data_IF_994976242824
#
_entry.id   IF_994976242824
#
_cell.length_a   1.000
_cell.length_b   1.000
_cell.length_c   1.000
_cell.angle_alpha   90.00
_cell.angle_beta   90.00
_cell.angle_gamma   90.00
#
_symmetry.space_group_name_H-M   'P 1'
#
loop_
_entity.id
_entity.type
_entity.pdbx_description
1 polymer ?
#
# COMPACT_ATOMS: atom_id res chain seq x y z
N UNK A 1 25.55 34.58 14.44
CA UNK A 1 25.39 33.55 13.69
C UNK A 1 24.10 32.77 14.00
N UNK A 2 23.06 32.33 12.78
CA UNK A 2 22.33 31.57 12.18
C UNK A 2 22.13 30.22 12.58
N UNK A 3 21.29 29.67 13.63
CA UNK A 3 21.75 28.07 13.60
C UNK A 3 20.51 27.56 12.79
N UNK A 4 21.08 26.80 11.73
CA UNK A 4 20.01 26.30 11.04
C UNK A 4 19.81 25.04 11.74
N UNK A 5 18.29 25.00 11.72
CA UNK A 5 17.25 23.93 11.92
C UNK A 5 17.55 23.30 11.32
N UNK A 6 17.94 21.81 11.62
CA UNK A 6 17.92 20.55 10.61
C UNK A 6 16.19 20.09 11.26
N UNK A 7 15.32 19.99 10.21
CA UNK A 7 13.90 19.46 10.10
C UNK A 7 14.13 18.53 10.50
N UNK A 8 14.15 17.61 10.88
CA UNK A 8 14.32 15.71 11.09
C UNK A 8 13.28 15.03 9.97
N UNK A 9 13.37 15.20 9.00
CA UNK A 9 12.47 14.23 8.26
C UNK A 9 12.47 12.99 8.57
N UNK A 10 11.79 12.78 9.36
CA UNK A 10 11.17 11.31 9.74
C UNK A 10 10.64 10.41 8.52
N UNK A 11 11.14 9.71 8.00
CA UNK A 11 10.77 9.24 6.64
C UNK A 11 10.41 7.54 7.51
N UNK A 12 8.67 7.62 7.19
CA UNK A 12 8.15 6.60 7.72
C UNK A 12 8.14 5.74 6.64
N UNK A 13 9.07 4.82 7.09
CA UNK A 13 8.86 3.19 6.66
C UNK A 13 8.27 2.38 7.68
N UNK A 14 6.81 2.68 6.93
CA UNK A 14 5.51 1.66 7.80
C UNK A 14 6.33 0.40 7.27
N UNK A 15 6.47 -0.61 8.82
CA UNK A 15 6.22 -1.95 8.79
C UNK A 15 6.40 -2.37 7.72
N UNK A 16 6.80 -3.22 7.26
CA UNK A 16 6.75 -4.28 6.13
C UNK A 16 5.21 -4.74 6.03
N UNK A 17 4.91 -5.11 7.37
CA UNK A 17 3.50 -5.76 7.98
C UNK A 17 2.17 -5.30 7.28
N UNK A 18 2.85 -3.69 7.18
CA UNK A 18 1.44 -2.88 6.52
C UNK A 18 1.38 -3.00 5.06
N UNK A 19 2.36 -3.51 4.22
CA UNK A 19 2.52 -3.63 3.17
C UNK A 19 1.88 -4.72 2.29
N UNK A 20 1.02 -5.84 2.99
CA UNK A 20 0.45 -7.17 2.88
C UNK A 20 -0.83 -7.01 2.09
N UNK A 21 -1.39 -6.20 2.32
CA UNK A 21 -2.62 -5.46 1.46
C UNK A 21 -2.76 -4.71 0.22
N UNK A 22 -1.99 -3.98 -0.41
CA UNK A 22 -1.96 -3.33 -1.01
C UNK A 22 -2.15 -4.48 -2.80
N UNK A 23 -2.88 -4.98 -2.88
CA UNK A 23 -3.42 -6.07 -3.89
C UNK A 23 -2.92 -5.13 -5.24
N UNK A 24 -2.14 -4.95 -6.50
CA UNK A 24 -1.83 -4.28 -7.15
C UNK A 24 -2.66 -4.38 -8.47
N UNK A 25 -3.98 -5.08 -8.02
CA UNK A 25 -4.80 -5.46 -9.52
C UNK A 25 -6.15 -4.36 -9.00
N UNK A 26 -6.03 -3.94 -8.02
CA UNK A 26 -6.58 -2.66 -7.76
C UNK A 26 -5.92 -1.29 -7.36
N UNK A 27 -5.94 -1.16 -9.00
CA UNK A 27 -5.27 0.41 -9.18
C UNK A 27 -5.88 1.03 -8.56
N UNK A 28 -5.84 1.81 -7.65
CA UNK A 28 -6.74 2.14 -6.88
C UNK A 28 -7.35 3.50 -7.30
N UNK A 29 -8.77 3.62 -7.03
CA UNK A 29 -9.08 5.02 -7.71
C UNK A 29 -8.12 6.01 -7.10
N UNK A 30 -7.54 6.73 -7.68
CA UNK A 30 -7.18 8.39 -6.99
C UNK A 30 -7.65 8.47 -5.71
N UNK A 31 -6.86 7.55 -4.43
CA UNK A 31 -7.65 7.49 -2.99
C UNK A 31 -7.99 8.82 -2.49
N UNK A 32 -8.02 9.65 -3.41
CA UNK A 32 -8.49 11.15 -2.38
C UNK A 32 -8.90 12.41 -3.04
N UNK A 33 -9.09 12.10 -4.67
CA UNK A 33 -9.07 13.10 -5.33
C UNK A 33 -7.74 13.86 -5.17
N UNK A 34 -6.51 13.82 -4.58
CA UNK A 34 -5.76 13.93 -4.48
C UNK A 34 -4.75 13.95 -5.66
N UNK A 35 -4.71 14.83 -6.98
CA UNK A 35 -3.51 14.84 -7.59
C UNK A 35 -1.77 14.95 -6.85
N UNK A 36 -1.13 14.84 -7.43
CA UNK A 36 0.44 14.46 -6.56
C UNK A 36 0.48 16.33 -6.21
N UNK A 37 0.76 15.91 -4.77
CA UNK A 37 0.83 17.67 -4.77
C UNK A 37 2.16 18.42 -5.63
N UNK A 38 1.30 19.06 -5.77
CA UNK A 38 2.48 20.18 -6.09
C UNK A 38 3.32 20.59 -5.90
N UNK A 39 4.53 20.61 -6.10
CA UNK A 39 5.91 20.96 -5.44
C UNK A 39 5.90 22.76 -5.30
N UNK A 40 5.32 22.91 -4.05
CA UNK A 40 4.80 24.18 -3.87
C UNK A 40 3.71 24.65 -3.02
N UNK A 41 2.45 23.57 -3.06
CA UNK A 41 1.64 23.94 -2.18
C UNK A 41 2.12 23.43 -0.65
N UNK A 42 1.95 25.09 0.29
CA UNK A 42 1.71 24.58 1.63
C UNK A 42 0.84 23.72 2.21
N UNK A 43 0.73 22.77 2.70
CA UNK A 43 -0.29 21.68 3.19
C UNK A 43 -1.09 23.03 3.91
N UNK A 44 -2.64 22.80 3.74
CA UNK A 44 -3.84 23.76 4.53
C UNK A 44 -3.81 22.77 6.06
N UNK A 45 -3.69 23.69 7.09
CA UNK A 45 -3.90 23.01 8.27
C UNK A 45 -4.82 21.83 8.74
N UNK A 46 -6.14 22.67 7.63
CA UNK A 46 -7.37 21.81 7.65
C UNK A 46 -7.72 21.82 6.14
N UNK A 47 -7.92 20.98 5.58
CA UNK A 47 -9.15 20.58 4.15
C UNK A 47 -10.15 19.99 4.68
N UNK A 48 -11.03 20.53 3.70
CA UNK A 48 -12.25 19.26 3.70
C UNK A 48 -12.43 19.37 2.19
N UNK A 49 -13.08 18.29 1.70
CA UNK A 49 -13.72 18.15 0.31
C UNK A 49 -14.35 17.25 -0.06
N UNK A 50 -15.16 17.78 -0.91
CA UNK A 50 -16.34 16.49 -1.74
C UNK A 50 -15.81 16.29 -3.12
N UNK A 51 -16.02 15.42 -3.44
CA UNK A 51 -15.61 14.90 -4.83
C UNK A 51 -16.65 13.62 -5.90
N UNK A 52 -16.80 13.83 -6.66
CA UNK A 52 -17.75 12.81 -7.43
C UNK A 52 -16.74 12.43 -8.62
N UNK A 53 -17.38 11.19 -9.01
CA UNK A 53 -16.19 10.92 -10.05
C UNK A 53 -17.03 9.85 -11.05
N UNK A 54 -17.12 9.56 -11.97
CA UNK A 54 -17.41 7.91 -13.05
C UNK A 54 -16.37 7.44 -13.30
N UNK A 55 -16.30 6.31 -13.47
CA UNK A 55 -15.59 5.43 -13.90
C UNK A 55 -16.20 4.09 -15.37
N UNK A 56 -15.71 3.90 -16.23
CA UNK A 56 -15.75 2.80 -17.57
C UNK A 56 -14.54 2.10 -17.75
N UNK A 57 -14.93 0.72 -16.98
CA UNK A 57 -14.22 -0.30 -17.25
C UNK A 57 -14.67 -1.49 -17.79
N UNK A 58 -14.40 -1.75 -19.09
CA UNK A 58 -14.47 -2.87 -20.07
C UNK A 58 -14.74 -4.30 -19.51
N UNK A 59 -13.93 -4.25 -18.51
CA UNK A 59 -14.17 -5.74 -17.71
C UNK A 59 -13.53 -5.89 -15.98
N UNK A 60 -15.23 -5.62 -15.27
CA UNK A 60 -14.81 -5.14 -14.34
C UNK A 60 -14.30 -5.87 -13.21
N UNK A 61 -14.70 -7.91 -13.89
CA UNK A 61 -14.55 -8.92 -12.85
C UNK A 61 -13.44 -9.12 -13.40
N UNK A 62 -12.72 -8.98 -14.07
CA UNK A 62 -11.11 -9.13 -14.59
C UNK A 62 -11.17 -10.63 -15.21
N UNK A 63 -12.33 -11.08 -15.97
CA UNK A 63 -12.07 -12.56 -16.79
C UNK A 63 -11.73 -12.36 -17.80
N UNK A 64 -11.50 -13.78 -17.90
CA UNK A 64 -10.38 -14.20 -19.48
C UNK A 64 -11.59 -13.98 -20.70
N UNK A 65 -12.66 -14.32 -20.34
CA UNK A 65 -13.56 -14.84 -21.62
C UNK A 65 -15.01 -13.68 -21.01
N UNK A 66 -15.49 -13.18 -22.60
CA UNK A 66 -16.80 -12.64 -22.23
C UNK A 66 -16.83 -11.67 -20.84
N UNK A 67 -15.54 -10.94 -21.35
CA UNK A 67 -15.48 -9.89 -19.78
C UNK A 67 -16.52 -9.04 -20.11
N UNK A 68 -17.55 -8.67 -18.97
CA UNK A 68 -18.54 -7.58 -18.86
C UNK A 68 -17.82 -6.04 -18.15
N UNK A 69 -18.17 -4.91 -19.03
CA UNK A 69 -18.20 -3.56 -18.66
C UNK A 69 -18.81 -3.57 -17.87
N UNK A 70 -18.62 -2.38 -17.00
CA UNK A 70 -20.06 -1.29 -15.84
C UNK A 70 -19.43 -0.25 -16.42
N UNK A 71 -20.52 0.73 -15.38
CA UNK A 71 -20.03 2.30 -15.29
C UNK A 71 -20.09 2.67 -14.08
N UNK A 72 -19.38 2.90 -12.72
CA UNK A 72 -19.39 3.29 -11.79
C UNK A 72 -19.45 4.37 -11.39
N UNK A 73 -20.38 4.58 -10.65
CA UNK A 73 -20.13 6.35 -10.48
C UNK A 73 -19.51 6.45 -8.78
N UNK A 74 -19.15 7.42 -8.06
CA UNK A 74 -18.25 7.29 -7.18
C UNK A 74 -18.88 8.92 -6.46
N UNK A 75 -19.43 9.22 -5.37
CA UNK A 75 -19.63 9.97 -4.27
C UNK A 75 -18.88 10.27 -3.12
N UNK A 76 -18.53 11.23 -2.80
CA UNK A 76 -17.75 11.16 -1.64
C UNK A 76 -17.52 12.25 -0.81
N UNK A 77 -16.78 12.17 0.30
CA UNK A 77 -16.43 13.94 1.15
C UNK A 77 -14.92 13.08 2.23
N UNK A 78 -14.26 14.08 2.76
CA UNK A 78 -13.32 14.12 3.61
C UNK A 78 -12.71 15.22 3.90
N UNK A 79 -12.26 14.88 5.36
CA UNK A 79 -11.07 15.67 5.83
C UNK A 79 -10.42 15.65 6.35
N UNK A 80 -9.49 16.32 6.56
CA UNK A 80 -7.60 16.22 6.56
C UNK A 80 -7.45 17.43 7.98
N UNK A 81 -6.86 17.13 8.86
CA UNK A 81 -6.51 18.49 9.31
C UNK A 81 -4.82 17.74 10.19
N UNK A 82 -3.72 18.47 10.17
CA UNK A 82 -2.67 18.46 10.95
C UNK A 82 -2.09 19.70 11.79
N UNK A 83 -1.98 19.43 12.62
CA UNK A 83 -2.03 20.50 13.93
C UNK A 83 -0.91 20.19 15.01
N UNK A 84 -0.41 21.14 15.17
CA UNK A 84 0.56 21.14 16.85
C UNK A 84 -0.50 21.12 17.41
N UNK A 85 -0.04 20.08 18.30
CA UNK A 85 -0.72 19.61 19.55
C UNK A 85 -0.26 20.15 21.19
N UNK A 86 1.29 20.03 21.34
CA UNK A 86 1.67 20.66 22.18
C UNK A 86 3.21 20.60 22.03
N UNK A 87 3.92 21.98 21.92
CA UNK A 87 5.30 21.89 22.09
C UNK A 87 5.91 21.29 20.64
N UNK A 88 6.57 20.55 20.10
CA UNK A 88 6.98 19.41 19.00
C UNK A 88 6.15 18.59 18.74
N UNK A 89 5.17 18.22 19.16
CA UNK A 89 4.20 17.17 18.88
C UNK A 89 3.12 17.96 18.00
N UNK A 90 2.82 16.89 17.15
CA UNK A 90 2.08 17.19 16.00
C UNK A 90 0.72 15.69 16.17
N UNK A 91 -0.76 15.98 15.36
CA UNK A 91 -1.59 15.41 15.17
C UNK A 91 -1.69 15.47 13.66
N UNK A 92 -2.01 14.45 12.68
CA UNK A 92 -2.53 14.84 11.91
C UNK A 92 -3.74 13.63 11.45
N UNK A 93 -5.28 13.91 11.08
CA UNK A 93 -6.15 13.12 10.96
C UNK A 93 -6.74 12.91 9.79
N UNK A 94 -6.82 12.21 9.14
CA UNK A 94 -7.68 12.45 7.44
C UNK A 94 -8.95 11.26 7.76
N UNK A 95 -9.86 11.50 7.27
CA UNK A 95 -11.03 10.45 7.12
C UNK A 95 -11.99 10.85 6.07
N UNK A 96 -12.46 9.67 5.17
CA UNK A 96 -12.74 10.15 4.01
C UNK A 96 -14.49 9.18 3.97
N UNK A 97 -15.09 9.22 3.61
CA UNK A 97 -16.23 8.29 3.06
C UNK A 97 -16.55 8.56 1.66
N UNK A 98 -16.92 6.93 0.88
CA UNK A 98 -17.38 7.12 -0.67
C UNK A 98 -18.86 6.12 -0.81
N UNK A 99 -19.29 6.58 -1.60
CA UNK A 99 -20.54 5.88 -2.16
C UNK A 99 -20.33 5.10 -3.23
N UNK A 100 -20.46 3.89 -3.76
CA UNK A 100 -20.11 3.54 -4.92
C UNK A 100 -21.50 3.30 -5.30
N UNK A 101 -21.82 2.97 -6.81
CA UNK A 101 -23.26 3.14 -7.73
C UNK A 101 -22.63 2.42 -9.04
N UNK A 102 -22.75 0.89 -9.22
CA UNK A 102 -22.74 0.27 -10.09
C UNK A 102 -24.15 0.56 -11.04
N UNK A 103 -23.51 0.13 -12.59
CA UNK A 103 -24.86 0.22 -13.55
C UNK A 103 -25.52 -1.11 -13.55
N UNK A 104 -24.46 -2.04 -14.13
CA UNK A 104 -24.52 -3.05 -14.92
C UNK A 104 -24.80 -3.86 -13.39
N UNK A 105 -23.68 -4.14 -12.28
CA UNK A 105 -23.64 -4.64 -11.63
C UNK A 105 -24.51 -4.19 -9.94
N UNK A 106 -25.23 -3.64 -10.13
CA UNK A 106 -26.15 -2.88 -9.10
C UNK A 106 -25.89 -3.81 -7.45
N UNK A 107 -25.81 -4.71 -7.53
CA UNK A 107 -25.61 -5.85 -6.46
C UNK A 107 -24.05 -5.56 -5.38
N UNK A 108 -23.06 -4.65 -6.23
CA UNK A 108 -21.93 -4.55 -5.70
C UNK A 108 -22.15 -3.12 -5.38
N UNK A 109 -23.20 -2.43 -5.06
CA UNK A 109 -22.78 -1.33 -4.81
C UNK A 109 -22.62 -1.13 -2.73
N UNK A 110 -22.10 -0.16 -2.72
CA UNK A 110 -21.60 0.09 -1.65
C UNK A 110 -20.94 1.28 -0.99
N UNK A 111 -21.19 1.50 0.35
CA UNK A 111 -20.25 2.27 0.65
C UNK A 111 -19.25 2.17 1.46
N UNK A 112 -17.84 2.50 1.23
CA UNK A 112 -16.41 2.32 1.29
C UNK A 112 -15.92 3.83 2.78
N UNK A 113 -15.34 3.39 3.47
CA UNK A 113 -14.26 4.51 4.30
C UNK A 113 -13.11 4.17 4.59
N UNK A 114 -12.66 5.26 5.00
CA UNK A 114 -11.41 5.41 5.11
C UNK A 114 -10.85 6.06 6.56
N UNK A 115 -10.50 5.93 7.63
CA UNK A 115 -10.14 7.09 8.24
C UNK A 115 -8.35 6.57 8.89
N UNK A 116 -7.71 7.70 9.60
CA UNK A 116 -5.88 7.49 9.95
C UNK A 116 -6.23 8.80 10.84
N UNK A 117 -5.21 8.45 12.09
CA UNK A 117 -4.61 9.15 12.60
C UNK A 117 -3.26 8.78 12.85
N UNK A 118 -2.23 9.87 12.92
CA UNK A 118 -0.94 9.60 13.40
C UNK A 118 -0.39 10.79 14.13
N UNK A 119 0.00 10.41 15.10
CA UNK A 119 0.80 11.25 16.46
C UNK A 119 2.14 11.28 16.66
N UNK A 120 2.79 12.27 15.99
CA UNK A 120 4.15 12.43 15.74
C UNK A 120 4.82 13.18 17.30
N UNK A 121 5.76 12.48 18.53
CA UNK A 121 5.82 13.05 19.20
C UNK A 121 7.91 13.17 19.14
N UNK A 122 8.06 14.34 19.40
CA UNK A 122 9.31 14.92 20.25
C UNK A 122 9.88 14.75 21.54
N UNK A 123 10.51 14.20 22.70
CA UNK A 123 11.17 14.59 23.71
C UNK A 123 12.50 14.84 24.18
N UNK A 124 12.67 15.91 24.76
CA UNK A 124 14.35 16.65 24.43
C UNK A 124 14.53 16.71 23.13
N UNK A 125 16.01 16.44 22.82
CA UNK A 125 16.46 16.15 21.59
C UNK A 125 16.76 15.14 20.64
N UNK A 126 16.94 13.60 21.77
CA UNK A 126 17.30 12.56 21.57
C UNK A 126 16.01 11.45 21.13
N UNK A 127 15.26 11.88 22.04
CA UNK A 127 13.85 10.99 21.53
C UNK A 127 12.41 11.11 21.08
N UNK A 128 12.49 10.48 19.56
CA UNK A 128 10.99 11.09 18.85
C UNK A 128 10.67 9.79 18.47
N UNK A 129 9.30 9.79 18.13
CA UNK A 129 8.45 8.75 17.67
C UNK A 129 6.85 9.10 17.25
N UNK A 130 6.38 7.82 16.77
CA UNK A 130 5.13 7.94 16.29
C UNK A 130 4.20 7.20 16.53
N UNK A 131 2.92 7.29 16.67
CA UNK A 131 1.62 6.31 17.07
C UNK A 131 0.77 6.70 15.64
N UNK A 132 0.09 5.60 14.66
CA UNK A 132 -0.52 5.94 13.83
C UNK A 132 -1.36 4.47 13.61
N UNK A 133 -2.88 5.25 13.33
CA UNK A 133 -3.64 4.25 13.88
C UNK A 133 -4.87 4.89 12.41
N UNK A 134 -4.81 3.31 11.49
CA UNK A 134 -5.67 3.36 10.19
C UNK A 134 -6.83 2.15 10.13
N UNK A 135 -7.75 2.86 9.92
CA UNK A 135 -9.08 1.88 9.90
C UNK A 135 -9.71 2.15 8.49
N UNK A 136 -10.03 1.20 7.44
CA UNK A 136 -10.62 1.03 6.25
C UNK A 136 -11.55 -0.23 5.78
N UNK A 137 -12.50 0.09 5.32
CA UNK A 137 -13.42 -0.65 4.70
C UNK A 137 -13.90 -0.10 3.23
N UNK A 138 -13.60 -0.98 2.08
CA UNK A 138 -13.47 -1.20 0.78
C UNK A 138 -14.07 -2.66 0.44
N UNK A 139 -14.28 -2.78 -1.22
CA UNK A 139 -14.75 -3.45 -1.53
C UNK A 139 -13.55 -4.77 -1.66
N UNK A 140 -13.89 -6.10 -1.61
CA UNK A 140 -12.32 -6.95 -2.27
C UNK A 140 -12.34 -6.90 -3.35
N UNK A 141 -11.27 -6.97 -3.53
CA UNK A 141 -10.57 -7.21 -5.18
C UNK A 141 -11.09 -8.30 -5.98
N UNK A 142 -11.84 -7.43 -6.81
CA UNK A 142 -12.79 -8.25 -8.17
C UNK A 142 -11.85 -9.25 -9.00
N UNK A 143 -10.45 -8.61 -8.92
CA UNK A 143 -9.52 -9.83 -9.86
C UNK A 143 -9.39 -11.28 -8.85
N UNK A 144 -9.10 -10.90 -7.76
CA UNK A 144 -8.99 -12.35 -7.19
C UNK A 144 -10.51 -12.93 -6.71
N UNK A 145 -11.62 -12.40 -6.24
CA UNK A 145 -12.94 -13.42 -6.05
C UNK A 145 -13.79 -13.45 -7.61
N UNK A 146 -13.24 -12.69 -8.57
CA UNK A 146 -14.10 -12.61 -9.72
C UNK A 146 -15.39 -12.95 -9.85
N UNK A 147 -16.04 -12.59 -8.80
CA UNK A 147 -17.48 -12.92 -8.47
C UNK A 147 -18.24 -11.68 -8.41
N UNK A 148 -19.31 -11.42 -8.59
CA UNK A 148 -20.54 -10.21 -9.08
C UNK A 148 -21.13 -10.31 -7.82
N UNK A 149 -20.15 -10.93 -6.64
CA UNK A 149 -20.66 -11.00 -4.98
C UNK A 149 -20.38 -10.01 -4.53
N UNK A 150 -21.14 -8.74 -3.81
CA UNK A 150 -20.43 -7.90 -2.59
C UNK A 150 -19.44 -8.60 -1.74
N UNK A 151 -18.56 -8.06 -1.46
CA UNK A 151 -17.77 -8.87 0.05
C UNK A 151 -16.61 -7.49 0.37
N UNK A 152 -17.19 -7.14 1.62
CA UNK A 152 -16.52 -5.92 1.66
C UNK A 152 -15.04 -6.17 3.07
N UNK A 153 -13.96 -6.11 2.65
CA UNK A 153 -12.71 -5.96 3.43
C UNK A 153 -12.96 -4.77 4.19
N UNK A 154 -12.69 -5.24 5.75
CA UNK A 154 -12.24 -4.22 6.75
C UNK A 154 -10.86 -4.47 7.15
N UNK A 155 -10.19 -3.82 7.13
CA UNK A 155 -8.61 -3.56 7.83
C UNK A 155 -8.68 -2.33 8.72
N UNK A 156 -8.04 -2.66 10.10
CA UNK A 156 -7.55 -2.07 11.19
C UNK A 156 -6.12 -2.26 11.37
N UNK A 157 -5.04 -1.41 11.73
CA UNK A 157 -3.74 -0.87 11.36
C UNK A 157 -3.65 -0.05 12.77
N UNK A 158 -2.65 -0.57 13.70
CA UNK A 158 -1.89 -0.05 14.67
C UNK A 158 -0.61 0.11 14.08
N UNK A 159 0.06 0.76 14.98
CA UNK A 159 1.63 0.96 14.63
C UNK A 159 2.07 2.20 15.65
N UNK A 160 3.41 1.58 16.20
CA UNK A 160 3.91 2.60 17.12
C UNK A 160 5.65 2.56 17.21
N UNK A 161 6.36 3.50 16.76
CA UNK A 161 7.93 3.69 16.75
C UNK A 161 8.27 4.53 17.88
N UNK A 162 9.52 4.26 18.63
CA UNK A 162 10.13 5.57 18.92
C UNK A 162 11.71 5.04 18.56
N UNK A 163 12.07 6.18 18.07
CA UNK A 163 13.74 6.33 18.19
C UNK A 163 14.70 7.23 19.22
N UNK A 164 15.50 6.55 19.97
CA UNK A 164 16.61 7.40 20.72
C UNK A 164 17.60 6.58 20.18
N UNK A 165 18.65 8.82 20.43
CA UNK A 165 19.74 8.60 19.89
C UNK A 165 20.91 8.60 20.73
N UNK A 166 21.35 7.36 21.08
CA UNK A 166 22.23 7.29 21.88
C UNK A 166 23.65 8.11 21.88
N UNK A 167 24.06 8.36 20.77
CA UNK A 167 25.36 9.94 20.29
C UNK A 167 24.67 10.08 19.43
N UNK A 168 25.26 11.54 19.05
CA UNK A 168 25.02 12.57 17.87
C UNK A 168 25.02 11.60 16.33
N UNK A 169 25.51 10.12 16.12
CA UNK A 169 25.63 9.66 15.22
C UNK A 169 24.97 8.18 15.16
N UNK A 170 24.41 7.54 16.37
CA UNK A 170 23.80 6.35 16.75
C UNK A 170 22.68 6.76 17.05
N UNK A 171 21.56 5.83 16.65
CA UNK A 171 20.18 5.68 16.90
C UNK A 171 19.95 4.26 17.24
N UNK A 172 19.10 4.20 18.28
CA UNK A 172 18.19 2.76 18.45
C UNK A 172 16.92 3.17 17.76
N UNK A 173 16.23 2.55 17.30
CA UNK A 173 15.21 2.61 16.71
C UNK A 173 14.38 1.34 17.14
N UNK A 174 12.80 1.17 17.95
CA UNK A 174 12.01 0.22 18.70
C UNK A 174 10.53 0.35 17.74
N UNK A 175 9.94 -0.17 17.08
CA UNK A 175 8.34 -0.49 17.22
C UNK A 175 7.43 -1.82 17.08
N UNK A 176 6.21 -1.38 17.23
CA UNK A 176 5.53 -2.88 17.38
C UNK A 176 4.26 -2.26 15.97
N UNK A 177 3.56 -3.16 15.67
CA UNK A 177 2.41 -3.29 14.85
C UNK A 177 1.40 -4.37 15.66
N UNK A 178 -0.01 -3.59 15.01
CA UNK A 178 -1.03 -4.78 15.04
C UNK A 178 -1.75 -4.55 13.73
N UNK A 179 -2.25 -5.58 12.96
CA UNK A 179 -3.57 -5.64 12.04
C UNK A 179 -3.90 -6.76 11.95
N UNK A 180 -5.69 -5.99 11.68
CA UNK A 180 -6.61 -7.27 12.11
C UNK A 180 -7.39 -6.67 10.21
N UNK A 181 -7.59 -8.00 9.48
CA UNK A 181 -8.85 -7.54 8.54
C UNK A 181 -9.49 -8.68 8.60
N UNK A 182 -10.78 -8.03 8.16
CA UNK A 182 -11.70 -8.73 8.10
C UNK A 182 -13.24 -8.85 7.00
N UNK A 183 -13.60 -10.11 7.00
CA UNK A 183 -14.42 -9.94 5.40
C UNK A 183 -15.62 -10.11 6.10
N UNK A 184 -16.52 -9.74 5.42
CA UNK A 184 -18.08 -9.58 5.56
C UNK A 184 -18.66 -10.81 5.43
N UNK A 185 -18.29 -11.77 4.44
CA UNK A 185 -18.80 -12.81 3.30
C UNK A 185 -17.67 -14.01 3.67
N UNK A 186 -16.52 -14.05 4.03
CA UNK A 186 -15.44 -14.96 3.99
C UNK A 186 -14.87 -14.70 5.21
N UNK A 187 -15.47 -15.24 6.32
CA UNK A 187 -14.77 -16.14 7.81
C UNK A 187 -13.63 -16.62 7.74
N UNK A 188 -13.29 -17.46 6.54
CA UNK A 188 -12.32 -18.17 6.35
C UNK A 188 -11.06 -17.65 5.87
N UNK A 189 -10.73 -15.89 5.14
CA UNK A 189 -10.30 -15.07 4.98
C UNK A 189 -9.76 -13.95 5.74
N UNK A 190 -10.52 -13.73 7.54
CA UNK A 190 -10.27 -13.11 8.58
C UNK A 190 -8.23 -13.45 8.91
N UNK A 191 -7.37 -12.49 8.65
CA UNK A 191 -6.08 -12.63 9.63
C UNK A 191 -6.00 -11.48 10.33
N UNK A 192 -4.98 -11.90 11.53
CA UNK A 192 -4.28 -11.05 12.48
C UNK A 192 -3.40 -10.88 12.25
N UNK A 193 -2.52 -10.08 12.77
CA UNK A 193 -0.89 -10.06 12.87
C UNK A 193 -0.78 -8.96 13.67
N UNK A 194 0.64 -9.71 14.32
CA UNK A 194 1.32 -8.70 15.54
C UNK A 194 2.16 -8.60 15.16
N UNK A 195 3.29 -7.62 15.16
CA UNK A 195 4.95 -7.53 14.43
C UNK A 195 5.57 -6.68 15.95
N UNK A 196 6.93 -6.72 15.95
CA UNK A 196 7.81 -5.83 16.37
C UNK A 196 8.77 -5.70 15.23
N UNK A 197 9.75 -4.60 15.96
CA UNK A 197 11.13 -3.90 14.93
C UNK A 197 11.81 -3.85 15.90
N UNK A 198 13.28 -3.84 15.72
CA UNK A 198 14.40 -3.09 16.63
C UNK A 198 15.74 -3.04 15.24
N UNK A 199 15.92 -1.99 15.97
CA UNK A 199 17.48 -1.12 14.72
C UNK A 199 18.01 -0.95 15.50
N UNK A 200 19.43 -0.92 14.62
CA UNK A 200 20.58 0.09 14.88
C UNK A 200 20.75 0.17 13.95
N UNK A 201 20.82 2.06 14.09
CA UNK A 201 21.20 2.78 13.36
C UNK A 201 21.94 3.90 13.06
N UNK A 202 23.18 4.25 12.12
CA UNK A 202 23.92 5.26 11.99
C UNK A 202 23.66 6.36 11.50
N UNK A 203 23.53 7.51 11.86
CA UNK A 203 22.67 8.78 11.70
C UNK A 203 23.93 9.75 11.32
N UNK A 204 23.58 9.96 9.52
CA UNK A 204 24.91 10.71 9.15
C UNK A 204 24.47 12.52 9.46
N UNK A 205 25.28 13.33 9.42
CA UNK A 205 24.65 14.65 9.94
C UNK A 205 24.00 15.54 8.92
N UNK A 206 23.89 14.66 7.75
CA UNK A 206 22.78 15.14 6.41
C UNK A 206 21.54 14.23 7.22
N UNK A 207 21.22 13.84 8.24
CA UNK A 207 20.08 13.37 7.94
C UNK A 207 19.99 11.90 7.84
N UNK A 208 21.16 10.88 6.35
CA UNK A 208 20.77 9.79 5.97
C UNK A 208 21.04 8.70 6.92
N UNK A 209 20.50 7.69 6.66
CA UNK A 209 20.60 6.59 7.76
C UNK A 209 20.93 5.52 6.92
N UNK A 210 21.82 4.49 7.92
CA UNK A 210 21.96 3.15 7.68
C UNK A 210 22.28 2.08 8.63
N UNK A 211 21.52 1.38 8.50
CA UNK A 211 21.04 0.52 9.79
C UNK A 211 21.37 -1.11 9.57
N UNK A 212 21.14 -1.95 10.71
CA UNK A 212 20.70 -3.43 10.94
C UNK A 212 19.46 -3.33 11.74
N UNK A 213 18.27 -4.12 10.92
CA UNK A 213 16.98 -4.11 11.61
C UNK A 213 16.49 -5.42 11.42
N UNK A 214 15.85 -5.76 12.46
CA UNK A 214 15.85 -7.40 12.81
C UNK A 214 13.86 -7.01 12.94
N UNK A 215 12.91 -7.77 12.92
CA UNK A 215 12.22 -8.01 12.37
C UNK A 215 11.37 -9.39 13.29
N UNK A 216 10.04 -9.22 13.79
CA UNK A 216 9.21 -10.80 14.20
C UNK A 216 7.82 -10.36 13.90
N UNK A 217 7.36 -11.35 13.08
CA UNK A 217 5.63 -10.59 13.04
C UNK A 217 4.87 -12.26 13.52
N UNK A 218 3.80 -12.31 14.45
CA UNK A 218 2.96 -13.52 14.43
C UNK A 218 1.72 -13.12 13.60
N UNK A 219 1.39 -14.33 12.94
CA UNK A 219 0.29 -13.97 11.93
C UNK A 219 -0.64 -14.86 12.59
N UNK A 220 -2.05 -14.56 12.51
CA UNK A 220 -3.04 -15.63 13.04
C UNK A 220 -4.43 -15.67 12.06
N UNK A 221 -4.98 -16.60 11.70
CA UNK A 221 -5.98 -17.17 11.08
C UNK A 221 -6.97 -17.24 11.74
N UNK A 222 -8.30 -16.86 12.25
CA UNK A 222 -8.79 -17.59 13.15
C UNK A 222 -9.82 -18.72 12.96
N UNK A 223 -9.67 -18.71 11.91
CA UNK A 223 -10.95 -19.78 11.08
C UNK A 223 -9.45 -20.87 10.37
N UNK A 224 -10.13 -21.87 10.71
CA UNK A 224 -9.00 -23.08 9.92
C UNK A 224 -9.73 -22.93 8.34
N UNK A 225 -8.39 -23.46 7.65
CA UNK A 225 -8.99 -23.49 6.22
C UNK A 225 -9.15 -25.24 6.29
N UNK A 226 -10.68 -24.97 5.05
CA UNK A 226 -10.30 -26.30 4.85
C UNK A 226 -9.93 -27.03 3.61
N UNK A 227 -8.71 -27.77 3.91
CA UNK A 227 -8.49 -28.50 2.41
C UNK A 227 -8.89 -29.92 2.34
N UNK A 228 -9.03 -30.25 0.76
CA UNK A 228 -9.63 -31.19 0.40
C UNK A 228 -10.95 -31.66 0.98
N UNK A 229 -11.48 -31.23 1.61
CA UNK A 229 -13.03 -31.51 2.09
C UNK A 229 -12.72 -32.16 3.22
N UNK A 230 -11.56 -32.55 3.79
CA UNK A 230 -11.42 -33.22 4.46
C UNK A 230 -10.54 -32.90 5.79
N UNK A 231 -9.77 -32.07 5.53
CA UNK A 231 -8.68 -31.54 6.44
C UNK A 231 -8.88 -29.83 6.91
N UNK A 232 -8.90 -29.95 8.19
CA UNK A 232 -9.37 -28.37 8.99
C UNK A 232 -7.95 -27.93 9.26
N UNK A 233 -7.13 -27.01 9.39
CA UNK A 233 -6.05 -26.64 8.85
C UNK A 233 -5.26 -24.98 9.43
N UNK A 234 -4.52 -25.20 10.54
CA UNK A 234 -4.29 -23.29 10.89
C UNK A 234 -3.71 -22.87 9.73
N UNK A 235 -4.13 -21.43 9.34
CA UNK A 235 -2.37 -20.78 8.30
C UNK A 235 -1.81 -19.87 9.28
N UNK A 236 -2.04 -20.25 10.50
CA UNK A 236 -0.98 -19.45 11.88
C UNK A 236 0.36 -19.13 10.97
N UNK A 237 1.08 -18.20 11.06
CA UNK A 237 2.64 -18.10 10.54
C UNK A 237 3.27 -17.02 11.79
N UNK A 238 4.67 -17.48 11.64
CA UNK A 238 5.90 -17.19 12.59
C UNK A 238 6.70 -16.00 11.37
N UNK A 239 7.17 -14.66 11.36
CA UNK A 239 7.87 -14.48 10.50
C UNK A 239 8.60 -13.58 10.81
N UNK A 240 10.27 -13.85 10.53
CA UNK A 240 11.67 -13.33 10.90
C UNK A 240 11.94 -12.83 9.62
N UNK A 241 12.84 -11.62 9.79
CA UNK A 241 13.79 -11.10 8.98
C UNK A 241 14.92 -10.32 9.80
N UNK A 242 16.11 -10.59 8.97
CA UNK A 242 17.28 -9.60 9.51
C UNK A 242 17.57 -8.89 8.41
N UNK A 243 17.71 -7.36 7.82
CA UNK A 243 17.87 -6.66 7.11
C UNK A 243 18.60 -5.27 7.33
N UNK A 244 19.51 -5.27 6.21
CA UNK A 244 20.36 -4.07 6.06
C UNK A 244 19.04 -2.85 5.29
N UNK A 245 18.92 -1.64 5.91
CA UNK A 245 18.09 -0.97 6.03
C UNK A 245 19.11 0.31 5.94
N UNK A 246 18.75 1.57 4.52
CA UNK A 246 19.15 2.55 4.43
C UNK A 246 17.93 3.63 3.81
N UNK A 247 18.53 4.76 4.26
CA UNK A 247 17.75 6.08 3.74
C UNK A 247 18.84 7.33 3.12
N UNK A 248 18.91 7.69 2.19
CA UNK A 248 19.72 8.44 1.63
C UNK A 248 18.97 9.49 0.93
N UNK A 249 19.68 11.22 0.96
CA UNK A 249 18.75 11.75 0.49
C UNK A 249 20.33 13.16 0.10
N UNK A 250 20.53 13.16 -1.20
CA UNK A 250 21.01 13.94 -2.07
C UNK A 250 20.39 15.65 -2.36
N UNK A 251 20.51 16.32 -1.04
CA UNK A 251 20.09 17.25 -1.41
C UNK A 251 18.43 17.31 -1.10
N UNK A 252 17.59 17.96 -1.86
CA UNK A 252 16.26 18.29 -1.91
C UNK A 252 16.02 17.65 -2.72
N UNK A 253 16.43 17.16 -4.07
CA UNK A 253 16.35 16.52 -5.13
C UNK A 253 16.38 15.01 -5.70
N UNK A 254 16.83 14.68 -4.41
CA UNK A 254 16.69 13.13 -4.74
C UNK A 254 16.82 12.35 -2.63
N UNK A 255 15.49 11.75 -2.87
CA UNK A 255 15.89 10.43 -2.35
C UNK A 255 15.34 9.43 -2.49
N UNK A 256 16.42 8.15 -1.89
CA UNK A 256 16.25 6.83 -1.59
C UNK A 256 16.39 6.15 -0.73
N UNK A 257 15.68 4.87 -0.89
CA UNK A 257 15.10 4.04 0.53
C UNK A 257 15.38 2.61 0.02
N UNK A 258 16.44 1.99 1.03
CA UNK A 258 16.54 0.45 0.64
C UNK A 258 16.48 -0.34 1.83
N UNK A 259 16.20 -1.59 1.56
CA UNK A 259 15.92 -2.47 2.32
C UNK A 259 16.67 -3.83 1.56
N UNK A 260 17.58 -4.57 2.53
CA UNK A 260 17.75 -5.76 1.70
C UNK A 260 17.95 -6.88 2.87
N UNK A 261 17.41 -8.46 2.72
CA UNK A 261 17.31 -9.19 3.89
C UNK A 261 17.20 -10.46 3.62
N UNK A 262 17.06 -10.93 4.87
CA UNK A 262 16.53 -12.77 5.19
C UNK A 262 15.08 -12.81 5.76
N UNK A 263 14.75 -12.78 4.94
CA UNK A 263 13.38 -13.52 5.67
C UNK A 263 12.88 -14.96 5.74
N UNK A 264 12.45 -15.07 6.66
CA UNK A 264 11.88 -16.73 7.29
C UNK A 264 10.34 -16.74 7.71
N UNK A 265 9.62 -17.25 6.69
CA UNK A 265 8.39 -17.76 7.55
C UNK A 265 7.97 -19.19 7.61
N UNK A 266 7.21 -19.39 8.80
CA UNK A 266 6.84 -20.68 9.39
C UNK A 266 5.40 -21.00 9.40
N UNK A 267 4.97 -21.88 9.51
CA UNK A 267 3.33 -22.08 9.08
C UNK A 267 3.47 -23.03 9.91
N UNK A 268 2.29 -23.30 11.74
CA UNK A 268 2.56 -24.23 12.23
C UNK A 268 2.43 -25.28 11.72
N UNK A 269 1.12 -25.39 10.85
CA UNK A 269 0.54 -26.88 10.44
C UNK A 269 0.81 -27.36 9.01
N UNK A 270 1.45 -26.35 8.25
CA UNK A 270 1.32 -26.45 7.16
C UNK A 270 3.43 -25.84 6.19
N UNK A 271 3.84 -27.07 6.65
CA UNK A 271 5.26 -27.13 6.25
C UNK A 271 5.73 -26.56 4.88
N UNK A 272 4.85 -27.01 4.40
CA UNK A 272 5.17 -26.81 2.49
C UNK A 272 4.60 -25.42 2.54
N UNK A 273 4.61 -24.45 3.18
CA UNK A 273 4.20 -23.28 2.81
C UNK A 273 5.10 -22.24 3.45
N UNK A 274 6.23 -22.89 3.94
CA UNK A 274 7.44 -22.02 4.76
C UNK A 274 8.00 -21.67 3.58
N UNK A 275 8.55 -20.36 3.35
CA UNK A 275 8.88 -19.49 3.02
C UNK A 275 10.83 -19.44 3.68
N UNK A 276 12.13 -19.14 2.98
CA UNK A 276 13.35 -18.61 3.19
C UNK A 276 13.93 -18.50 2.41
N UNK A 277 14.03 -16.70 2.11
CA UNK A 277 14.68 -16.37 1.34
C UNK A 277 14.67 -15.10 1.18
N UNK A 278 16.02 -14.77 0.16
CA UNK A 278 16.43 -13.17 0.64
C UNK A 278 15.28 -12.35 -0.39
N UNK A 279 15.39 -11.38 0.78
CA UNK A 279 13.57 -9.92 0.25
C UNK A 279 14.72 -8.70 0.29
N UNK A 280 14.03 -8.21 -0.25
CA UNK A 280 14.73 -6.86 -0.67
C UNK A 280 13.66 -5.89 -1.36
N UNK A 281 13.77 -4.57 -1.12
CA UNK A 281 12.72 -3.03 -2.02
C UNK A 281 14.19 -2.17 -1.49
N UNK A 282 13.83 -1.03 -2.78
CA UNK A 282 14.80 -0.31 -3.23
C UNK A 282 13.67 0.33 -3.96
N UNK A 283 13.57 2.08 -3.28
CA UNK A 283 12.79 3.21 -3.90
C UNK A 283 13.85 4.06 -3.94
N UNK A 284 13.15 5.04 -4.73
CA UNK A 284 13.84 6.63 -4.48
C UNK A 284 12.65 7.45 -5.24
N UNK A 285 12.94 8.73 -5.00
CA UNK A 285 12.54 10.28 -5.55
C UNK A 285 13.25 10.50 -6.48
N UNK A 286 13.54 10.94 -7.31
CA UNK A 286 14.13 12.05 -8.22
C UNK A 286 13.27 13.55 -8.57
N UNK A 287 13.93 14.68 -8.33
CA UNK A 287 13.33 15.58 -8.60
C UNK A 287 14.56 16.48 -9.57
N UNK A 288 14.34 16.23 -11.21
CA UNK A 288 15.08 16.50 -12.01
C UNK A 288 15.15 17.89 -12.17
N UNK A 289 14.30 18.64 -12.05
CA UNK A 289 13.71 20.04 -11.89
C UNK A 289 12.64 19.95 -11.26
N UNK A 290 12.21 21.78 -10.75
CA UNK A 290 11.09 21.93 -10.01
C UNK A 290 10.07 21.59 -10.58
N UNK A 291 9.57 20.97 -12.03
CA UNK A 291 8.33 20.75 -12.87
C UNK A 291 8.56 19.14 -12.73
N UNK A 292 9.22 18.54 -12.22
CA UNK A 292 9.30 16.62 -12.58
C UNK A 292 9.57 16.36 -11.91
N UNK A 293 8.53 15.11 -11.39
CA UNK A 293 9.27 14.24 -10.12
C UNK A 293 9.10 12.81 -11.13
N UNK A 294 10.31 12.20 -10.70
CA UNK A 294 10.34 10.57 -10.90
C UNK A 294 10.27 9.46 -9.79
N UNK A 295 9.56 8.59 -9.81
CA UNK A 295 9.53 7.88 -8.48
C UNK A 295 9.64 6.67 -9.21
N UNK A 296 10.64 5.84 -8.72
CA UNK A 296 10.99 4.16 -9.27
C UNK A 296 10.92 3.62 -7.60
N UNK A 297 10.49 2.27 -7.83
CA UNK A 297 10.45 0.91 -6.76
C UNK A 297 10.74 -0.25 -7.59
N UNK A 298 12.01 -1.05 -6.95
CA UNK A 298 12.08 -2.51 -7.35
C UNK A 298 12.22 -3.18 -6.05
N UNK A 299 11.38 -4.27 -5.81
CA UNK A 299 10.52 -5.19 -4.61
C UNK A 299 11.17 -6.82 -5.12
N UNK A 300 11.37 -7.63 -4.28
CA UNK A 300 10.91 -8.94 -3.75
C UNK A 300 11.06 -9.27 -2.75
N UNK A 301 9.49 -9.83 -2.74
CA UNK A 301 8.81 -9.71 -0.93
C UNK A 301 7.97 -10.95 -1.10
N UNK A 302 7.45 -11.58 -0.11
CA UNK A 302 7.00 -12.62 0.16
C UNK A 302 5.53 -11.78 0.67
N UNK A 303 4.22 -12.09 -0.66
CA UNK A 303 2.91 -10.60 0.16
C UNK A 303 1.58 -12.30 0.48
N UNK A 304 0.91 -12.05 1.11
CA UNK A 304 -0.14 -12.80 1.86
C UNK A 304 -1.50 -12.33 0.81
N UNK A 305 -2.06 -13.48 0.15
CA UNK A 305 -2.96 -13.25 -0.78
C UNK A 305 -4.15 -13.87 -0.29
N UNK A 306 -5.25 -13.45 -0.08
CA UNK A 306 -6.54 -13.66 -0.05
C UNK A 306 -7.10 -15.08 -1.37
N UNK A 307 -6.18 -16.01 -1.61
CA UNK A 307 -6.80 -16.60 -2.48
C UNK A 307 -6.38 -18.12 -1.19
N UNK A 308 -7.64 -18.89 -1.86
CA UNK A 308 -8.07 -20.07 -1.23
C UNK A 308 -7.10 -21.18 -1.50
N UNK A 309 -6.20 -20.94 -2.43
CA UNK A 309 -5.51 -22.01 -2.65
C UNK A 309 -3.83 -21.60 -2.52
N UNK A 310 -3.11 -20.80 -2.25
CA UNK A 310 -1.77 -20.51 -1.43
C UNK A 310 -1.44 -19.74 -0.33
N UNK A 311 -0.55 -20.06 0.05
CA UNK A 311 0.14 -19.82 1.24
C UNK A 311 0.72 -18.35 1.30
N UNK A 312 1.43 -18.63 0.33
CA UNK A 312 1.70 -17.04 0.12
C UNK A 312 2.15 -16.74 -1.51
N UNK A 313 2.14 -15.10 -1.77
CA UNK A 313 2.80 -15.07 -3.05
C UNK A 313 4.58 -14.82 -3.03
N UNK A 314 5.51 -14.89 -3.83
CA UNK A 314 6.49 -13.96 -4.10
C UNK A 314 6.63 -13.28 -5.42
N UNK A 315 7.01 -11.88 -4.43
CA UNK A 315 6.55 -10.93 -5.82
C UNK A 315 7.29 -10.30 -6.36
N UNK A 316 7.83 -10.51 -7.49
CA UNK A 316 9.46 -9.64 -8.00
C UNK A 316 8.38 -8.09 -8.86
N UNK A 317 8.76 -6.91 -8.46
CA UNK A 317 8.03 -5.97 -9.70
C UNK A 317 9.08 -4.79 -9.67
N UNK A 318 8.49 -4.28 -10.20
CA UNK A 318 9.32 -2.73 -10.63
C UNK A 318 7.73 -1.66 -10.61
N UNK A 319 8.16 -0.57 -10.19
CA UNK A 319 6.92 0.61 -10.55
C UNK A 319 7.72 1.77 -10.90
N UNK A 320 7.39 2.40 -11.87
CA UNK A 320 8.21 3.45 -12.32
C UNK A 320 6.88 4.76 -12.62
N UNK A 321 7.30 5.94 -12.18
CA UNK A 321 6.29 6.89 -12.17
C UNK A 321 6.41 8.43 -12.28
N UNK A 322 6.98 8.55 -13.57
CA UNK A 322 6.97 9.70 -13.99
C UNK A 322 5.60 11.07 -13.90
N UNK A 323 5.77 12.08 -13.36
CA UNK A 323 5.13 13.44 -13.10
C UNK A 323 6.00 14.46 -13.81
N UNK A 324 4.68 15.29 -14.53
CA UNK A 324 5.27 16.13 -14.96
C UNK A 324 4.11 17.69 -14.56
N UNK A 325 4.59 18.58 -13.92
CA UNK A 325 3.72 19.95 -14.01
C UNK A 325 3.58 21.14 -14.84
N UNK A 326 3.37 21.40 -16.25
CA UNK A 326 4.19 21.69 -17.42
C UNK A 326 3.35 23.92 -16.70
N UNK A 327 2.35 23.23 -15.77
CA UNK A 327 1.96 24.92 -15.18
C UNK A 327 1.98 24.27 -14.17
N UNK A 328 1.23 25.72 -12.97
CA UNK A 328 0.99 25.55 -11.91
C UNK A 328 -0.01 24.63 -11.63
N UNK A 329 -1.08 24.71 -12.87
CA UNK A 329 -2.96 24.30 -12.44
C UNK A 329 -3.01 23.14 -13.41
N UNK A 330 -1.68 22.18 -13.85
CA UNK A 330 -2.08 20.75 -14.60
C UNK A 330 -0.82 19.95 -14.46
N UNK A 331 -1.08 18.95 -13.90
CA UNK A 331 0.01 17.56 -13.65
C UNK A 331 -0.49 16.68 -14.45
N UNK A 332 0.71 16.10 -15.42
CA UNK A 332 0.41 14.92 -16.19
C UNK A 332 1.56 13.78 -15.72
N UNK A 333 0.50 12.68 -15.39
CA UNK A 333 1.29 11.43 -14.46
C UNK A 333 1.74 10.27 -15.74
N UNK A 334 2.37 9.73 -15.16
CA UNK A 334 2.25 8.22 -15.68
C UNK A 334 2.78 6.96 -14.79
N UNK A 335 1.76 6.22 -14.53
CA UNK A 335 2.66 5.36 -13.97
C UNK A 335 3.25 3.58 -14.87
N UNK A 336 3.31 2.65 -14.47
CA UNK A 336 4.37 1.66 -15.18
C UNK A 336 4.30 0.55 -13.56
N UNK A 337 3.62 -0.43 -13.96
CA UNK A 337 3.86 -1.87 -13.37
C UNK A 337 3.96 -3.06 -14.40
N UNK A 338 5.15 -3.26 -13.54
CA UNK A 338 5.04 -5.21 -14.12
C UNK A 338 6.01 -5.85 -12.71
N UNK A 339 5.29 -7.19 -12.50
CA UNK A 339 5.30 -8.33 -11.26
C UNK A 339 5.00 -9.28 -12.08
N UNK A 340 6.40 -9.87 -11.40
CA UNK A 340 5.88 -11.42 -12.05
C UNK A 340 5.57 -12.17 -10.03
N UNK A 341 4.61 -13.06 -10.15
CA UNK A 341 4.04 -13.43 -9.29
C UNK A 341 3.90 -15.12 -9.05
N UNK A 342 4.86 -15.73 -8.26
CA UNK A 342 4.92 -16.82 -7.91
C UNK A 342 4.36 -17.22 -6.66
N UNK A 343 3.10 -18.38 -6.95
CA UNK A 343 2.55 -18.68 -5.57
C UNK A 343 2.93 -19.95 -5.23
N UNK A 344 3.20 -20.15 -4.03
CA UNK A 344 4.24 -21.21 -3.16
C UNK A 344 3.10 -21.93 -2.32
N UNK A 345 3.62 -22.52 -2.03
CA UNK A 345 2.39 -23.62 -0.29
C UNK A 345 1.51 -24.11 -0.74
N UNK A 346 0.61 -23.87 -2.06
CA UNK A 346 -0.97 -25.14 -2.49
C UNK A 346 0.25 -26.17 -1.95
N UNK A 347 -0.66 -27.02 -0.82
CA UNK A 347 -0.64 -28.17 -0.39
C UNK A 347 -0.92 -29.49 -2.08
N UNK A 348 -1.81 -28.88 -2.61
CA UNK A 348 -2.04 -29.93 -4.27
C UNK A 348 -0.82 -30.16 -5.25
N UNK A 349 -0.15 -29.06 -5.28
CA UNK A 349 1.33 -28.88 -5.72
C UNK A 349 2.08 -30.04 -5.10
N UNK A 350 2.18 -30.41 -3.71
CA UNK A 350 3.29 -31.48 -3.26
C UNK A 350 2.94 -32.53 -3.66
N UNK A 351 1.79 -32.43 -4.05
CA UNK A 351 0.68 -33.94 -4.85
C UNK A 351 1.13 -34.38 -5.79
N UNK A 352 1.71 -33.45 -6.63
CA UNK A 352 1.84 -32.97 -8.29
C UNK A 352 0.65 -33.48 -8.91
N UNK A 353 -0.71 -32.71 -8.30
CA UNK A 353 -1.96 -32.58 -8.88
C UNK A 353 -1.91 -31.71 -9.94
N UNK A 354 -1.44 -30.32 -9.35
CA UNK A 354 -1.57 -28.93 -10.07
C UNK A 354 -0.21 -28.21 -10.55
N UNK A 355 0.52 -27.77 -11.36
CA UNK A 355 1.34 -27.37 -11.70
C UNK A 355 1.72 -26.06 -10.85
N UNK A 356 2.54 -25.36 -10.14
CA UNK A 356 2.78 -24.14 -9.34
C UNK A 356 2.18 -23.40 -10.47
N UNK A 357 1.74 -22.00 -9.87
CA UNK A 357 1.15 -20.87 -10.37
C UNK A 357 1.99 -20.02 -10.70
N UNK A 358 2.20 -19.75 -11.83
CA UNK A 358 3.01 -17.79 -11.97
C UNK A 358 2.29 -17.65 -12.95
N UNK A 359 2.26 -15.81 -12.53
CA UNK A 359 1.63 -14.90 -13.26
C UNK A 359 2.48 -13.62 -13.45
N UNK A 360 1.86 -13.06 -14.51
CA UNK A 360 2.74 -12.14 -14.53
C UNK A 360 1.82 -10.28 -15.28
N UNK A 361 1.85 -9.47 -14.36
CA UNK A 361 0.81 -8.57 -14.51
C UNK A 361 1.97 -7.39 -14.65
N UNK A 362 1.03 -6.80 -15.57
CA UNK A 362 1.64 -5.65 -16.59
C UNK A 362 0.25 -4.57 -16.13
N UNK A 363 0.54 -2.91 -16.14
CA UNK A 363 -0.33 -2.40 -15.82
C UNK A 363 0.35 -1.11 -16.50
N UNK A 364 -0.39 0.31 -16.93
CA UNK A 364 -0.29 1.49 -17.26
C UNK A 364 -1.40 2.31 -17.09
N UNK A 365 -1.18 3.69 -16.15
CA UNK A 365 -1.53 4.33 -15.68
C UNK A 365 -1.57 5.70 -16.34
N UNK A 366 -2.36 6.16 -17.50
CA UNK A 366 -1.79 7.98 -17.35
C UNK A 366 -2.74 8.98 -17.02
N UNK A 367 -2.49 9.91 -16.04
CA UNK A 367 -3.10 10.52 -15.13
C UNK A 367 -3.05 12.14 -15.58
N UNK A 368 -4.04 12.99 -15.76
CA UNK A 368 -3.87 14.22 -15.96
C UNK A 368 -4.99 14.64 -14.65
N UNK A 369 -4.60 15.83 -14.25
CA UNK A 369 -5.04 16.92 -13.21
C UNK A 369 -5.09 18.36 -13.59
N UNK A 370 -5.99 18.85 -12.99
CA UNK A 370 -6.18 20.57 -13.32
C UNK A 370 -7.35 21.16 -12.34
N UNK A 371 -6.44 22.11 -11.77
CA UNK A 371 -6.64 23.02 -10.90
C UNK A 371 -7.36 24.28 -11.23
N UNK A 372 -8.40 24.67 -12.37
CA UNK A 372 -8.94 25.37 -12.53
C UNK A 372 -8.43 27.22 -12.07
N UNK A 373 -9.52 26.93 -10.58
CA UNK A 373 -9.38 27.67 -9.60
C UNK A 373 -9.27 26.73 -8.13
N UNK A 374 -8.96 27.73 -7.75
CA UNK A 374 -8.35 27.91 -5.77
C UNK A 374 -9.15 26.50 -5.30
N UNK A 375 -10.58 26.15 -5.77
CA UNK A 375 -11.23 25.24 -4.44
C UNK A 375 -11.63 23.95 -5.53
N UNK A 376 -11.52 24.11 -6.90
CA UNK A 376 -12.15 23.12 -7.80
C UNK A 376 -10.95 22.17 -8.28
N UNK A 377 -10.60 20.99 -8.42
CA UNK A 377 -9.73 20.30 -8.97
C UNK A 377 -10.72 19.33 -9.99
N UNK A 378 -10.33 19.11 -11.30
CA UNK A 378 -10.75 17.81 -12.34
C UNK A 378 -9.90 17.23 -12.52
N UNK A 379 -10.19 15.33 -12.85
CA UNK A 379 -8.72 14.37 -13.24
C UNK A 379 -9.30 13.75 -13.84
N UNK A 380 -8.61 13.15 -14.81
CA UNK A 380 -9.08 11.96 -15.90
C UNK A 380 -7.87 11.00 -15.92
N UNK A 381 -7.93 10.15 -15.84
CA UNK A 381 -7.12 8.77 -16.04
C UNK A 381 -7.78 7.47 -16.66
N UNK A 382 -6.22 7.02 -17.09
CA UNK A 382 -6.98 6.09 -18.21
C UNK A 382 -5.74 4.85 -17.96
N UNK A 383 -6.53 4.09 -17.60
CA UNK A 383 -6.20 3.20 -17.13
C UNK A 383 -6.01 1.41 -17.96
N UNK A 384 -4.39 0.53 -17.85
CA UNK A 384 -4.81 -0.52 -18.81
C UNK A 384 -3.59 -1.78 -18.23
N UNK A 385 -4.45 -2.95 -18.04
CA UNK A 385 -3.33 -3.92 -17.33
C UNK A 385 -4.03 -5.26 -18.14
N UNK A 386 -3.27 -6.06 -18.06
CA UNK A 386 -2.93 -7.07 -18.34
C UNK A 386 -2.51 -8.42 -17.14
N UNK A 387 -2.90 -9.19 -17.11
CA UNK A 387 -2.08 -10.65 -16.47
C UNK A 387 -2.32 -11.85 -16.94
N UNK A 388 -1.12 -12.55 -17.43
CA UNK A 388 -1.15 -13.82 -18.09
C UNK A 388 -0.64 -14.31 -16.75
N UNK A 389 -1.34 -16.25 -17.01
CA UNK A 389 -1.12 -16.95 -16.21
C UNK A 389 -1.33 -18.60 -16.79
N UNK A 390 -0.52 -19.18 -16.30
CA UNK A 390 0.15 -20.54 -16.72
C UNK A 390 -1.53 -21.36 -15.92
N UNK A 391 -2.48 -20.68 -15.21
CA UNK A 391 -3.62 -21.66 -15.03
C UNK A 391 -4.86 -21.00 -16.08
N UNK A 392 -5.63 -22.06 -16.41
CA UNK A 392 -6.67 -21.73 -16.99
C UNK A 392 -7.45 -20.25 -16.65
N UNK A 393 -8.56 -19.89 -16.89
CA UNK A 393 -9.06 -18.82 -16.47
C UNK A 393 -8.81 -17.48 -15.62
N UNK A 394 -7.55 -17.74 -15.17
CA UNK A 394 -6.54 -16.75 -15.00
C UNK A 394 -6.18 -15.50 -15.65
N UNK A 395 -5.93 -15.19 -16.92
CA UNK A 395 -6.01 -14.20 -17.89
C UNK A 395 -7.14 -13.23 -17.76
N UNK A 396 -6.46 -12.11 -18.03
CA UNK A 396 -7.27 -11.06 -18.23
C UNK A 396 -6.26 -9.89 -18.74
N UNK A 397 -7.39 -8.93 -19.45
CA UNK A 397 -6.95 -8.09 -20.16
C UNK A 397 -8.38 -7.04 -19.62
N UNK A 398 -7.83 -5.50 -19.29
CA UNK A 398 -8.79 -4.38 -19.01
C UNK A 398 -8.22 -3.28 -19.22
N UNK A 399 -8.96 -2.03 -19.49
CA UNK A 399 -9.14 -0.51 -19.91
C UNK A 399 -10.46 -0.15 -19.26
N UNK A 400 -9.82 0.98 -18.13
CA UNK A 400 -10.62 1.73 -17.52
C UNK A 400 -10.56 3.33 -17.81
N UNK A 401 -11.39 4.12 -18.05
CA UNK A 401 -11.43 5.61 -18.01
C UNK A 401 -12.17 6.24 -16.82
N UNK A 402 -11.60 6.92 -16.15
CA UNK A 402 -12.34 7.55 -14.71
C UNK A 402 -12.26 9.26 -14.94
N UNK A 403 -13.08 9.55 -14.53
CA UNK A 403 -13.54 10.93 -14.52
C UNK A 403 -13.80 11.70 -13.39
N UNK A 404 -12.56 12.91 -12.32
CA UNK A 404 -13.09 12.93 -11.46
C UNK A 404 -13.65 14.26 -11.10
N UNK A 405 -14.29 14.93 -10.14
CA UNK A 405 -14.32 16.55 -10.00
C UNK A 405 -14.47 16.84 -8.45
N UNK A 406 -13.54 17.26 -7.68
CA UNK A 406 -14.04 17.52 -6.27
C UNK A 406 -13.66 19.42 -6.45
N UNK A 407 -14.19 19.61 -5.08
CA UNK A 407 -14.39 21.26 -4.44
C UNK A 407 -14.01 20.52 -2.73
N UNK A 408 -12.65 21.72 -2.76
CA UNK A 408 -12.19 21.71 -1.70
C UNK A 408 -12.68 23.53 -0.66
N UNK A 409 -12.66 22.85 0.72
CA UNK A 409 -12.48 24.31 1.19
C UNK A 409 -11.37 24.36 2.02
#
# INVERSE_FOLDING_TARGET
MKKAQAVLAVSLLAPAVALAFETVDSLPWPSSGRFPAYAGETARPTDLWVHGGLMRDNNLLRVEVAGRGDTVMRLGAGFRTAQRVIGRQSLSVEARGDFYSFNEFTQLDHFAYSGAADWRWEVGNDLAGSIALGRERRLADLSETRSPRRSMVTATRLSGTAGYMITSRLRLRGGLSGTVSQHDTRDDAETRAAGAVGAVEYVSPLGNTLGLEVRGADGDAPVAEEIFGVALVNNDFREREVAFVASYALGPRLRADGRVGRTTREYSELPDRNFEGTTWRVGGEWLPGNKTSLVLALYKEPRSIIDVAAGHVLVRGVTFGPSWAPTAKTVLSVRLLHEDREFQGDPRFALGLLPLRDETVKAVRFGFGWEPQRHWQAGFALDRGTRESNFVDRDYNFTALTLDLAWRY
#
